data_IF_849517123442
#
_entry.id   IF_849517123442
#
_cell.length_a   1.000
_cell.length_b   1.000
_cell.length_c   1.000
_cell.angle_alpha   90.00
_cell.angle_beta   90.00
_cell.angle_gamma   90.00
#
_symmetry.space_group_name_H-M   'P 1'
#
loop_
_entity.id
_entity.type
_entity.pdbx_description
1 polymer ?
#
# COMPACT_ATOMS: atom_id res chain seq x y z
N UNK A 1 -2.63 5.86 -4.58
CA UNK A 1 -3.86 5.29 -4.17
C UNK A 1 -3.26 4.24 -3.80
N UNK A 2 -3.60 3.00 -3.06
CA UNK A 2 -3.80 1.76 -2.64
C UNK A 2 -3.86 0.62 -1.63
N UNK A 3 -4.12 -0.52 -1.66
CA UNK A 3 -4.67 -1.17 -0.98
C UNK A 3 -3.42 -2.15 -0.41
N UNK A 4 -3.12 -2.22 1.02
CA UNK A 4 -2.04 -2.83 2.19
C UNK A 4 -2.90 -4.15 2.71
N UNK A 5 -2.21 -5.46 2.20
CA UNK A 5 -1.92 -5.79 3.31
C UNK A 5 -0.98 -5.67 5.21
N UNK A 6 -1.81 -5.67 5.81
CA UNK A 6 -1.04 -5.35 7.22
C UNK A 6 -0.57 -6.06 8.39
N UNK A 7 0.05 -6.34 8.45
CA UNK A 7 0.86 -7.22 9.75
C UNK A 7 -0.31 -7.57 10.64
N UNK A 8 -0.85 -8.78 11.39
CA UNK A 8 -1.79 -8.94 12.14
C UNK A 8 -3.22 -8.06 11.84
N UNK A 9 -3.11 -8.10 10.81
CA UNK A 9 -4.80 -7.67 10.24
C UNK A 9 -5.47 -8.62 9.16
N UNK A 10 -6.78 -8.74 9.53
CA UNK A 10 -7.35 -9.44 8.66
C UNK A 10 -8.15 -9.04 7.36
N UNK A 11 -8.08 -7.16 7.87
CA UNK A 11 -8.62 -6.52 6.78
C UNK A 11 -8.19 -5.50 5.98
N UNK A 12 -8.59 -5.89 4.49
CA UNK A 12 -7.28 -4.50 3.51
C UNK A 12 -7.40 -3.31 4.27
N UNK A 13 -6.23 -2.22 4.27
CA UNK A 13 -5.77 -1.17 4.67
C UNK A 13 -6.29 -0.14 2.87
N UNK A 14 -6.82 0.92 2.99
CA UNK A 14 -7.59 1.45 1.82
C UNK A 14 -7.09 2.88 2.15
N UNK A 15 -5.71 3.34 1.33
CA UNK A 15 -5.52 4.73 1.67
C UNK A 15 -5.90 5.29 -0.29
N UNK A 16 -5.98 6.57 0.06
CA UNK A 16 -5.81 7.31 -1.76
C UNK A 16 -5.33 9.04 -0.72
N UNK A 17 -4.76 9.70 -1.94
CA UNK A 17 -4.20 11.06 -1.67
C UNK A 17 -3.74 11.66 -2.92
N UNK A 18 -4.21 12.71 -3.07
CA UNK A 18 -4.42 14.01 -3.91
C UNK A 18 -3.47 14.95 -3.43
N UNK A 19 -1.73 15.74 -3.89
CA UNK A 19 -1.27 15.69 -3.55
C UNK A 19 -0.54 15.58 -2.71
N UNK A 20 -1.19 17.06 -0.98
CA UNK A 20 -0.65 17.11 -0.17
C UNK A 20 -1.76 15.96 0.99
N UNK A 21 -2.68 16.17 0.51
CA UNK A 21 -3.98 15.40 1.55
C UNK A 21 -3.87 14.36 1.33
N UNK A 22 -4.09 13.27 2.08
CA UNK A 22 -4.31 12.00 2.72
C UNK A 22 -5.27 11.24 3.09
N UNK A 23 -5.81 10.44 2.91
CA UNK A 23 -7.06 9.75 3.58
C UNK A 23 -7.02 8.14 4.07
N UNK A 24 -7.72 7.56 4.78
CA UNK A 24 -7.20 6.13 5.25
C UNK A 24 -8.54 6.02 5.64
N UNK A 25 -8.83 4.33 4.98
CA UNK A 25 -9.86 3.67 5.90
C UNK A 25 -9.79 2.08 6.16
N UNK A 26 -10.01 1.27 7.24
CA UNK A 26 -10.15 -0.47 7.05
C UNK A 26 -11.57 -0.60 6.01
N UNK A 27 -11.45 -1.48 4.83
CA UNK A 27 -11.94 -2.03 4.33
C UNK A 27 -12.50 -3.50 4.56
N UNK A 28 -13.00 -4.47 3.87
CA UNK A 28 -13.53 -5.56 4.12
C UNK A 28 -12.06 -6.55 4.60
N UNK A 29 -12.80 -7.65 4.61
CA UNK A 29 -12.05 -8.82 5.42
C UNK A 29 -11.16 -9.81 3.39
N UNK A 30 -9.91 -9.84 3.68
CA UNK A 30 -9.49 -10.58 2.83
C UNK A 30 -10.08 -11.38 2.52
N UNK A 31 -10.14 -12.22 0.79
CA UNK A 31 -10.49 -13.45 0.42
C UNK A 31 -9.30 -14.35 0.85
N UNK A 32 -9.74 -14.94 -0.38
CA UNK A 32 -8.38 -16.12 -0.86
C UNK A 32 -6.72 -15.58 -0.69
N UNK A 33 -6.46 -14.83 -1.19
CA UNK A 33 -5.45 -13.90 -1.64
C UNK A 33 -5.07 -12.53 -0.89
N UNK A 34 -4.00 -12.28 0.05
CA UNK A 34 -3.39 -11.21 0.03
C UNK A 34 -2.72 -10.53 -0.78
N UNK A 35 -2.96 -9.38 -1.86
CA UNK A 35 -1.97 -8.70 -2.38
C UNK A 35 -2.15 -7.16 -1.98
N UNK A 36 -0.68 -6.74 -1.53
CA UNK A 36 -0.38 -4.87 -1.49
C UNK A 36 -0.71 -4.62 -3.08
N UNK A 37 -1.49 -4.02 -2.98
CA UNK A 37 -1.01 -2.61 -4.33
C UNK A 37 -1.31 -1.18 -4.24
N UNK A 38 0.01 -0.54 -4.84
CA UNK A 38 -0.08 0.51 -4.82
C UNK A 38 0.01 1.43 -6.25
N UNK A 39 -0.67 2.36 -6.64
CA UNK A 39 -0.65 3.96 -7.68
C UNK A 39 -0.07 4.82 -7.28
N UNK A 40 1.01 4.91 -8.12
CA UNK A 40 1.52 6.71 -8.00
C UNK A 40 1.44 6.88 -9.20
N UNK A 41 0.90 8.16 -9.20
CA UNK A 41 0.17 9.10 -10.52
C UNK A 41 1.25 10.64 -10.51
N UNK A 42 2.14 10.64 -11.20
CA UNK A 42 2.99 12.37 -11.20
C UNK A 42 3.77 12.12 -12.41
N UNK A 43 4.64 13.54 -12.27
CA UNK A 43 5.60 14.14 -13.15
C UNK A 43 6.62 13.30 -12.45
N UNK A 44 7.83 13.38 -13.18
CA UNK A 44 9.39 12.90 -13.06
C UNK A 44 9.57 11.90 -12.05
N UNK A 45 8.28 11.08 -11.46
CA UNK A 45 8.37 10.17 -10.01
C UNK A 45 9.55 9.67 -10.36
N UNK A 46 10.53 8.47 -9.10
CA UNK A 46 11.69 7.83 -9.29
C UNK A 46 11.18 6.44 -9.23
N UNK A 47 10.91 5.82 -9.86
CA UNK A 47 10.04 4.66 -10.32
C UNK A 47 11.29 3.77 -9.18
N UNK A 48 12.37 3.72 -9.46
CA UNK A 48 12.95 2.53 -8.49
C UNK A 48 13.13 3.16 -7.36
N UNK A 49 12.76 4.23 -6.70
CA UNK A 49 13.08 4.48 -5.00
C UNK A 49 11.73 4.23 -4.51
N UNK A 50 10.43 4.67 -5.18
CA UNK A 50 9.59 4.41 -4.91
C UNK A 50 9.04 2.81 -4.95
N UNK A 51 9.64 1.99 -5.66
CA UNK A 51 9.53 0.30 -5.05
C UNK A 51 10.65 0.25 -4.50
N UNK A 52 11.62 0.24 -4.03
CA UNK A 52 12.90 -0.08 -3.22
C UNK A 52 12.09 0.45 -1.96
N UNK A 53 11.83 1.97 -1.95
CA UNK A 53 10.67 2.39 -0.28
C UNK A 53 9.79 0.97 -0.18
N UNK A 54 9.34 0.88 -0.70
CA UNK A 54 7.51 -0.15 -0.31
C UNK A 54 8.16 -1.34 -0.10
N UNK A 55 8.99 -2.11 -1.18
CA UNK A 55 9.29 -3.00 -0.93
C UNK A 55 10.32 -3.53 0.67
N UNK A 56 10.69 -2.28 1.05
CA UNK A 56 11.93 -2.42 2.53
C UNK A 56 10.33 -2.43 3.59
N UNK A 57 9.34 -2.31 3.08
CA UNK A 57 8.28 -2.34 4.44
C UNK A 57 7.88 -3.85 4.04
N UNK A 58 7.98 -4.75 3.53
CA UNK A 58 8.15 -5.89 4.02
C UNK A 58 8.43 -6.96 4.78
N UNK A 59 7.19 -7.48 5.28
CA UNK A 59 7.90 -8.38 6.79
C UNK A 59 9.03 -9.02 6.49
N UNK A 60 10.03 -9.16 6.76
CA UNK A 60 10.66 -10.58 6.57
C UNK A 60 10.69 -11.82 7.57
N UNK A 61 9.75 -12.52 6.66
CA UNK A 61 9.45 -14.06 7.99
C UNK A 61 11.10 -14.91 7.96
N UNK A 62 11.70 -14.63 8.60
CA UNK A 62 12.60 -15.26 9.57
C UNK A 62 12.64 -16.63 9.88
#
# INVERSE_FOLDING_TARGET
KGILEIAESDKRYIFQGVHMIMDSDWGEVWGAERVSRLVFIGRNLDHKALREGFLACQITIQ
#
